data_IF_495834007206
#
_entry.id   IF_495834007206
#
_cell.length_a   1.000
_cell.length_b   1.000
_cell.length_c   1.000
_cell.angle_alpha   90.00
_cell.angle_beta   90.00
_cell.angle_gamma   90.00
#
_symmetry.space_group_name_H-M   'P 1'
#
loop_
_entity.id
_entity.type
_entity.pdbx_description
1 polymer ?
#
# COMPACT_ATOMS: atom_id res chain seq x y z
N UNK A 1 22.39 25.50 32.00
CA UNK A 1 23.20 25.51 31.06
C UNK A 1 23.75 23.82 30.51
N UNK A 2 22.98 23.79 29.76
CA UNK A 2 22.95 22.14 28.78
C UNK A 2 24.96 21.73 28.24
N UNK A 3 24.87 20.70 29.20
CA UNK A 3 26.50 20.13 29.03
C UNK A 3 26.44 19.45 27.74
N UNK A 4 27.71 20.02 27.48
CA UNK A 4 28.34 19.92 25.73
C UNK A 4 27.86 17.99 25.91
N UNK A 5 28.14 17.64 26.48
CA UNK A 5 27.36 15.99 26.31
C UNK A 5 26.60 15.93 25.75
N UNK A 6 25.20 16.84 26.51
CA UNK A 6 24.22 16.57 25.71
C UNK A 6 23.86 17.02 24.43
N UNK A 7 24.63 17.99 23.88
CA UNK A 7 24.23 18.61 22.54
C UNK A 7 25.17 17.09 21.17
N UNK A 8 25.92 16.40 21.92
CA UNK A 8 26.91 15.10 21.52
C UNK A 8 25.53 14.03 21.35
N UNK A 9 24.73 13.93 22.14
CA UNK A 9 24.13 12.94 22.28
C UNK A 9 22.25 13.08 21.55
N UNK A 10 22.23 15.01 21.51
CA UNK A 10 21.30 15.07 20.66
C UNK A 10 21.52 14.65 19.38
N UNK A 11 22.92 14.91 18.78
CA UNK A 11 23.76 14.38 17.29
C UNK A 11 23.54 13.24 17.01
N UNK A 12 23.50 12.64 17.86
CA UNK A 12 23.53 10.82 17.77
C UNK A 12 21.85 10.20 17.65
N UNK A 13 20.78 11.14 18.49
CA UNK A 13 19.51 10.54 18.12
C UNK A 13 18.76 11.23 16.81
N UNK A 14 19.40 12.35 16.74
CA UNK A 14 18.90 12.81 14.94
C UNK A 14 19.40 12.11 14.33
N UNK A 15 20.64 11.50 14.14
CA UNK A 15 21.43 10.81 13.15
C UNK A 15 20.34 9.38 13.08
N UNK A 16 20.20 8.32 14.16
CA UNK A 16 19.34 7.54 14.10
C UNK A 16 18.26 8.12 13.53
N UNK A 17 17.62 9.09 13.92
CA UNK A 17 16.03 9.20 13.64
C UNK A 17 16.21 9.43 12.08
N UNK A 18 16.98 10.57 12.06
CA UNK A 18 17.24 10.69 10.11
C UNK A 18 17.24 9.35 9.10
N UNK A 19 18.01 8.31 9.90
CA UNK A 19 18.66 7.01 8.77
C UNK A 19 16.84 6.11 8.88
N UNK A 20 16.10 6.01 9.90
CA UNK A 20 15.46 5.45 10.11
C UNK A 20 14.03 6.07 9.01
N UNK A 21 14.09 7.11 9.40
CA UNK A 21 13.08 8.24 8.34
C UNK A 21 13.54 7.82 7.21
N UNK A 22 14.63 7.82 6.41
CA UNK A 22 15.34 7.45 4.89
C UNK A 22 14.70 6.59 4.75
N UNK A 23 14.49 5.64 5.16
CA UNK A 23 14.74 3.96 5.14
C UNK A 23 13.07 3.59 5.06
N UNK A 24 12.04 4.24 5.90
CA UNK A 24 10.81 4.01 5.91
C UNK A 24 10.23 4.66 4.74
N UNK A 25 11.14 5.83 4.39
CA UNK A 25 10.40 6.67 3.12
C UNK A 25 11.13 5.98 1.92
N UNK A 26 11.86 5.22 1.87
CA UNK A 26 12.52 4.49 0.95
C UNK A 26 11.10 3.42 0.61
N UNK A 27 10.83 2.67 1.77
CA UNK A 27 10.19 1.40 2.15
C UNK A 27 8.39 1.86 1.40
N UNK A 28 8.50 3.22 1.68
CA UNK A 28 7.19 3.76 1.65
C UNK A 28 6.90 3.95 -0.54
N UNK A 29 7.98 4.39 -0.86
CA UNK A 29 8.05 5.09 -1.96
C UNK A 29 7.76 3.82 -3.18
N UNK A 30 8.03 2.99 -2.59
CA UNK A 30 8.32 0.84 -3.45
C UNK A 30 6.98 0.75 -3.14
N UNK A 31 5.98 0.65 -1.53
CA UNK A 31 4.99 0.20 -1.36
C UNK A 31 3.64 0.71 -1.93
N UNK A 32 3.79 2.01 -2.43
CA UNK A 32 2.78 2.90 -2.87
C UNK A 32 2.94 3.22 -4.83
N UNK A 33 4.06 2.19 -5.53
CA UNK A 33 4.61 2.35 -6.56
C UNK A 33 3.34 1.29 -7.24
N UNK A 34 2.91 1.96 -8.25
CA UNK A 34 1.76 1.02 -8.82
C UNK A 34 2.67 0.15 -9.37
N UNK A 35 3.74 0.71 -10.40
CA UNK A 35 4.38 -0.47 -11.64
C UNK A 35 5.44 -1.24 -10.67
N UNK A 36 5.70 -1.40 -9.62
CA UNK A 36 6.25 -2.50 -8.59
C UNK A 36 5.08 -3.76 -8.82
N UNK A 37 3.88 -3.47 -8.81
CA UNK A 37 2.71 -4.70 -8.34
C UNK A 37 2.43 -4.84 -10.16
N UNK A 38 2.36 -4.05 -10.94
CA UNK A 38 2.65 -4.46 -12.21
C UNK A 38 3.51 -5.64 -12.86
N UNK A 39 4.73 -5.07 -12.63
CA UNK A 39 5.34 -6.29 -12.69
C UNK A 39 5.29 -7.25 -12.11
N UNK A 40 5.03 -7.23 -10.88
CA UNK A 40 4.83 -8.68 -9.79
C UNK A 40 3.75 -9.45 -10.93
N UNK A 41 2.79 -8.97 -11.18
CA UNK A 41 1.17 -9.74 -11.91
C UNK A 41 2.09 -10.39 -13.10
N UNK A 42 2.86 -9.61 -13.66
CA UNK A 42 3.33 -10.22 -14.96
C UNK A 42 4.30 -11.75 -14.25
N UNK A 43 5.20 -11.49 -13.48
CA UNK A 43 6.52 -12.08 -12.87
C UNK A 43 5.84 -13.47 -12.64
N UNK A 44 4.78 -13.35 -11.93
CA UNK A 44 3.98 -14.60 -10.86
C UNK A 44 2.85 -15.19 -12.03
N UNK A 45 2.50 -14.49 -12.88
CA UNK A 45 1.48 -14.76 -14.31
C UNK A 45 0.10 -15.11 -13.58
N UNK A 46 -0.41 -13.92 -12.53
CA UNK A 46 -1.71 -13.41 -11.46
C UNK A 46 -2.70 -13.82 -12.71
N UNK A 47 -2.57 -13.56 -14.18
CA UNK A 47 -3.95 -13.08 -14.67
C UNK A 47 -4.22 -15.16 -14.81
N UNK A 48 -3.60 -16.10 -14.99
CA UNK A 48 -3.91 -17.29 -15.05
C UNK A 48 -4.15 -17.96 -13.72
N UNK A 49 -3.51 -17.35 -12.51
CA UNK A 49 -3.73 -17.71 -11.18
C UNK A 49 -4.99 -17.21 -10.90
N UNK A 50 -5.62 -15.96 -11.26
CA UNK A 50 -6.54 -15.54 -10.92
C UNK A 50 -7.90 -15.63 -11.88
N UNK A 51 -7.64 -15.67 -13.29
CA UNK A 51 -8.48 -15.21 -14.37
C UNK A 51 -9.20 -14.16 -14.61
N UNK A 52 -8.76 -13.22 -14.19
CA UNK A 52 -8.67 -11.96 -14.31
C UNK A 52 -7.64 -11.36 -15.13
N UNK A 53 -7.89 -10.78 -16.37
CA UNK A 53 -7.18 -9.88 -17.09
C UNK A 53 -6.09 -8.60 -16.41
N UNK A 54 -5.08 -7.89 -17.20
CA UNK A 54 -4.59 -7.30 -16.43
C UNK A 54 -4.56 -6.37 -16.32
N UNK A 55 -5.59 -5.51 -17.10
CA UNK A 55 -6.69 -4.44 -16.35
C UNK A 55 -7.24 -4.22 -15.95
N UNK A 56 -7.96 -5.49 -15.25
CA UNK A 56 -8.35 -5.65 -13.73
C UNK A 56 -7.45 -5.80 -12.89
N UNK A 57 -6.54 -6.45 -12.81
CA UNK A 57 -5.49 -6.44 -12.07
C UNK A 57 -4.79 -5.37 -11.18
N UNK A 58 -4.82 -4.34 -12.50
CA UNK A 58 -4.11 -3.20 -12.53
C UNK A 58 -5.13 -2.07 -11.55
N UNK A 59 -6.67 -2.32 -12.06
CA UNK A 59 -7.35 -1.55 -11.59
C UNK A 59 -7.29 -1.79 -9.91
N UNK A 60 -7.80 -2.71 -9.40
CA UNK A 60 -7.87 -3.19 -8.41
C UNK A 60 -6.79 -2.87 -7.25
N UNK A 61 -5.85 -3.00 -7.81
CA UNK A 61 -4.16 -3.05 -6.84
C UNK A 61 -4.28 -1.23 -6.76
N UNK A 62 -4.09 -0.36 -7.58
CA UNK A 62 -4.51 1.07 -7.78
C UNK A 62 -6.24 1.66 -6.75
N UNK A 63 -6.98 0.65 -7.12
CA UNK A 63 -8.05 1.37 -6.19
C UNK A 63 -7.74 0.86 -4.32
N UNK A 64 -7.06 -0.10 -4.00
CA UNK A 64 -6.27 -1.05 -2.84
C UNK A 64 -5.32 0.20 -2.26
N UNK A 65 -4.41 1.09 -3.00
CA UNK A 65 -3.35 1.92 -3.01
C UNK A 65 -3.75 2.60 -2.40
N UNK A 66 -4.78 3.65 -3.31
CA UNK A 66 -5.16 5.03 -2.88
C UNK A 66 -6.42 4.56 -1.65
N UNK A 67 -7.17 3.54 -1.66
CA UNK A 67 -7.48 3.44 -0.14
C UNK A 67 -6.83 3.47 0.65
N UNK A 68 -5.78 3.02 1.02
CA UNK A 68 -4.17 2.78 2.20
C UNK A 68 -3.55 4.42 2.08
N UNK A 69 -3.93 5.04 0.94
CA UNK A 69 -2.94 6.46 1.13
C UNK A 69 -4.41 7.30 1.83
N UNK A 70 -5.67 7.05 2.14
CA UNK A 70 -6.60 7.77 2.26
C UNK A 70 -7.42 8.88 1.00
N UNK A 71 -6.98 8.04 -0.24
CA UNK A 71 -7.58 8.95 -1.00
C UNK A 71 -8.77 8.15 -1.17
N UNK A 72 -9.73 7.22 -0.61
CA UNK A 72 -10.86 6.74 -0.64
C UNK A 72 -11.66 6.08 0.95
N UNK A 73 -12.99 6.38 0.98
CA UNK A 73 -13.29 5.95 2.49
C UNK A 73 -13.91 4.54 2.03
N UNK A 74 -13.88 4.26 1.27
CA UNK A 74 -14.54 2.66 0.82
C UNK A 74 -13.90 2.23 -0.26
N UNK A 75 -13.45 0.35 -0.28
CA UNK A 75 -13.07 -0.28 -1.36
C UNK A 75 -14.43 -1.34 -2.06
N UNK A 76 -15.23 0.07 -2.62
CA UNK A 76 -16.59 -0.76 -3.67
C UNK A 76 -15.93 -0.74 -4.70
N UNK A 77 -14.63 -1.46 -5.21
CA UNK A 77 -13.77 -1.59 -6.62
C UNK A 77 -14.75 -2.53 -7.69
N UNK A 78 -15.16 -2.82 -8.54
CA UNK A 78 -15.44 -3.67 -9.58
C UNK A 78 -14.43 -4.22 -10.52
N UNK A 79 -14.64 -5.14 -10.77
CA UNK A 79 -13.62 -5.69 -11.51
C UNK A 79 -14.03 -7.14 -12.62
N UNK A 80 -13.93 -7.61 -13.28
CA UNK A 80 -14.33 -8.39 -14.34
C UNK A 80 -13.91 -9.47 -14.18
N UNK A 81 -14.47 -11.06 -13.55
CA UNK A 81 -13.76 -11.60 -13.28
C UNK A 81 -14.20 -13.07 -13.89
N UNK A 82 -13.50 -13.68 -14.83
CA UNK A 82 -13.81 -14.70 -15.98
C UNK A 82 -14.81 -14.40 -17.01
N UNK A 83 -14.69 -12.98 -17.09
CA UNK A 83 -15.71 -12.50 -18.43
C UNK A 83 -17.31 -11.92 -17.27
N UNK A 84 -17.60 -12.35 -16.22
CA UNK A 84 -18.61 -11.02 -15.02
C UNK A 84 -18.05 -9.98 -14.87
N UNK A 85 -18.96 -8.98 -14.79
CA UNK A 85 -18.61 -7.59 -13.85
C UNK A 85 -19.03 -8.13 -12.55
N UNK A 86 -18.43 -7.83 -11.43
CA UNK A 86 -18.59 -8.21 -9.61
C UNK A 86 -18.05 -6.93 -9.48
N UNK A 87 -18.58 -7.18 -8.10
CA UNK A 87 -17.66 -6.90 -6.77
C UNK A 87 -16.60 -7.35 -6.23
N UNK A 88 -15.15 -7.34 -6.25
CA UNK A 88 -14.30 -7.83 -5.61
C UNK A 88 -14.43 -8.09 -4.46
N UNK A 89 -14.76 -7.47 -3.67
CA UNK A 89 -15.07 -7.21 -1.79
C UNK A 89 -16.43 -7.06 -1.93
N UNK A 90 -16.74 -8.49 -0.66
CA UNK A 90 -18.02 -8.24 -0.21
C UNK A 90 -18.39 -7.30 0.50
N UNK A 91 -19.45 -6.80 0.59
CA UNK A 91 -19.87 -5.91 2.21
C UNK A 91 -19.17 -5.96 3.52
N UNK A 92 -19.39 -7.52 3.78
CA UNK A 92 -18.49 -7.44 5.08
C UNK A 92 -17.10 -7.72 4.95
N UNK A 93 -15.92 -7.88 3.81
CA UNK A 93 -14.90 -7.32 3.87
C UNK A 93 -14.87 -6.01 3.89
N UNK A 94 -15.98 -4.93 3.17
CA UNK A 94 -15.40 -3.58 3.12
C UNK A 94 -15.60 -3.42 4.68
N UNK A 95 -16.43 -3.45 5.71
CA UNK A 95 -16.81 -3.26 7.02
C UNK A 95 -15.29 -3.17 7.62
N UNK A 96 -15.19 -4.93 7.52
CA UNK A 96 -13.62 -5.20 8.26
C UNK A 96 -12.42 -4.08 8.05
N UNK A 97 -12.38 -3.68 6.49
CA UNK A 97 -11.25 -2.83 6.37
C UNK A 97 -11.75 -1.35 6.74
N UNK A 98 -12.89 -0.98 6.86
CA UNK A 98 -12.79 0.42 8.05
C UNK A 98 -12.39 0.07 8.84
N UNK A 99 -12.77 -0.79 10.29
CA UNK A 99 -12.52 -1.18 11.04
C UNK A 99 -11.12 -1.13 11.33
N UNK A 100 -10.68 -2.34 10.50
CA UNK A 100 -8.65 -1.94 10.38
C UNK A 100 -8.08 -0.31 10.09
N UNK A 101 -8.74 0.23 9.36
CA UNK A 101 -8.59 1.43 8.65
C UNK A 101 -8.28 2.95 10.30
N UNK A 102 -9.34 2.39 10.97
CA UNK A 102 -9.85 3.59 12.43
C UNK A 102 -8.78 2.76 13.76
N UNK A 103 -7.66 1.80 13.86
CA UNK A 103 -7.11 1.37 14.69
C UNK A 103 -5.72 1.58 14.48
#
# INVERSE_FOLDING_TARGET
MRSKTSRKLNYVIWGIILSITLLLASVNIIAFDLNHYKKSFIEYDAVRTTGMDNKSLEHIIRDVLKYLEDDREELDTKAVIEGETGEIFSSTEKVHMIDVKEL
#
